data_IF_195900116947
#
_entry.id   IF_195900116947
#
_cell.length_a   1.000
_cell.length_b   1.000
_cell.length_c   1.000
_cell.angle_alpha   90.00
_cell.angle_beta   90.00
_cell.angle_gamma   90.00
#
_symmetry.space_group_name_H-M   'P 1'
#
loop_
_entity.id
_entity.type
_entity.pdbx_description
1 polymer ?
#
# COMPACT_ATOMS: atom_id res chain seq x y z
N UNK A 1 -41.71 -10.02 -18.78
CA UNK A 1 -40.39 -8.80 -18.48
C UNK A 1 -39.08 -9.72 -17.82
N UNK A 2 -37.95 -9.69 -18.47
CA UNK A 2 -36.89 -10.09 -18.55
C UNK A 2 -36.57 -10.21 -16.93
N UNK A 3 -36.51 -10.76 -15.99
CA UNK A 3 -36.12 -10.89 -14.63
C UNK A 3 -34.44 -11.05 -14.75
N UNK A 4 -34.10 -10.12 -15.02
CA UNK A 4 -31.92 -10.34 -15.22
C UNK A 4 -31.55 -10.68 -13.84
N UNK A 5 -32.25 -10.03 -12.80
CA UNK A 5 -31.62 -10.21 -11.03
C UNK A 5 -31.67 -11.68 -11.19
N UNK A 6 -32.62 -11.99 -11.10
CA UNK A 6 -32.97 -13.86 -11.34
C UNK A 6 -32.19 -14.54 -11.94
N UNK A 7 -31.83 -14.73 -12.81
CA UNK A 7 -31.32 -15.00 -14.03
C UNK A 7 -29.35 -15.46 -13.31
N UNK A 8 -29.10 -14.15 -13.39
CA UNK A 8 -27.72 -13.70 -12.64
C UNK A 8 -27.49 -14.11 -11.75
N UNK A 9 -28.72 -14.29 -10.37
CA UNK A 9 -28.55 -14.89 -9.06
C UNK A 9 -28.43 -16.71 -9.21
N UNK A 10 -29.15 -16.66 -10.33
CA UNK A 10 -29.13 -18.40 -10.71
C UNK A 10 -27.94 -18.82 -11.27
N UNK A 11 -27.35 -18.47 -12.09
CA UNK A 11 -26.02 -18.71 -12.49
C UNK A 11 -24.68 -18.16 -11.63
N UNK A 12 -24.84 -17.26 -10.55
CA UNK A 12 -23.87 -16.98 -9.68
C UNK A 12 -23.92 -18.22 -8.71
N UNK A 13 -24.78 -18.80 -7.90
CA UNK A 13 -25.39 -19.97 -7.62
C UNK A 13 -24.96 -21.13 -7.81
N UNK A 14 -25.43 -20.98 -9.27
CA UNK A 14 -24.41 -22.92 -9.85
C UNK A 14 -23.14 -22.63 -10.31
N UNK A 15 -22.27 -21.73 -9.95
CA UNK A 15 -20.97 -21.41 -10.56
C UNK A 15 -20.57 -21.61 -12.20
N UNK A 16 -21.92 -20.97 -13.01
CA UNK A 16 -21.95 -20.66 -14.01
C UNK A 16 -22.46 -19.13 -14.85
N UNK A 17 -21.56 -18.42 -13.80
CA UNK A 17 -21.44 -16.88 -14.38
C UNK A 17 -20.11 -16.70 -15.13
N UNK A 18 -19.92 -16.03 -15.74
CA UNK A 18 -18.69 -15.71 -16.63
C UNK A 18 -18.35 -14.63 -16.01
N UNK A 19 -16.94 -14.33 -15.45
CA UNK A 19 -16.45 -12.78 -14.66
C UNK A 19 -15.37 -12.58 -15.20
N UNK A 20 -15.19 -11.53 -15.31
CA UNK A 20 -13.90 -10.86 -15.84
C UNK A 20 -13.42 -9.82 -14.09
N UNK A 21 -12.40 -9.74 -14.84
CA UNK A 21 -11.11 -8.94 -13.43
C UNK A 21 -10.46 -8.11 -14.78
N UNK A 22 -10.98 -6.54 -14.48
CA UNK A 22 -10.08 -5.57 -15.55
C UNK A 22 -8.85 -5.13 -14.71
N UNK A 23 -7.60 -5.61 -14.71
CA UNK A 23 -6.38 -4.40 -14.34
C UNK A 23 -5.75 -6.32 -13.69
N UNK A 24 -4.88 -6.81 -14.10
CA UNK A 24 -4.13 -8.20 -13.63
C UNK A 24 -3.33 -7.00 -12.97
N UNK A 25 -3.47 -6.60 -11.88
CA UNK A 25 -1.73 -5.66 -10.88
C UNK A 25 -1.85 -6.73 -9.09
N UNK A 26 -1.64 -5.99 -8.53
CA UNK A 26 -1.62 -6.57 -7.09
C UNK A 26 -3.19 -6.67 -6.44
N UNK A 27 -4.30 -5.98 -6.70
CA UNK A 27 -5.19 -6.71 -6.70
C UNK A 27 -6.35 -7.85 -7.76
N UNK A 28 -6.07 -7.46 -8.70
CA UNK A 28 -7.10 -7.95 -9.53
C UNK A 28 -6.51 -9.46 -9.96
N UNK A 29 -5.12 -9.37 -9.83
CA UNK A 29 -4.49 -11.51 -10.07
C UNK A 29 -4.86 -11.71 -9.21
N UNK A 30 -4.68 -11.36 -7.80
CA UNK A 30 -5.28 -12.06 -6.73
C UNK A 30 -6.81 -12.66 -6.64
N UNK A 31 -7.91 -11.38 -7.02
CA UNK A 31 -8.88 -11.80 -7.16
C UNK A 31 -9.56 -12.99 -8.24
N UNK A 32 -8.41 -12.63 -9.06
CA UNK A 32 -8.98 -13.64 -10.46
C UNK A 32 -8.23 -14.68 -10.55
N UNK A 33 -7.53 -15.39 -9.28
CA UNK A 33 -7.05 -16.73 -8.91
C UNK A 33 -8.03 -17.03 -8.15
N UNK A 34 -8.72 -16.57 -6.94
CA UNK A 34 -9.56 -17.13 -6.07
C UNK A 34 -11.21 -17.03 -6.52
N UNK A 35 -11.50 -16.40 -7.98
CA UNK A 35 -12.73 -16.41 -8.42
C UNK A 35 -12.48 -17.91 -9.53
N UNK A 36 -11.07 -17.72 -10.01
CA UNK A 36 -11.06 -19.47 -10.94
C UNK A 36 -11.24 -20.51 -10.06
N UNK A 37 -10.60 -20.55 -8.68
CA UNK A 37 -10.20 -21.94 -7.84
C UNK A 37 -11.87 -22.23 -6.89
N UNK A 38 -12.87 -20.81 -6.73
CA UNK A 38 -14.24 -21.10 -6.87
C UNK A 38 -15.07 -21.93 -8.18
N UNK A 39 -14.20 -22.54 -9.11
CA UNK A 39 -14.77 -22.92 -10.38
C UNK A 39 -15.73 -22.05 -11.29
N UNK A 40 -15.90 -20.93 -11.43
CA UNK A 40 -15.97 -19.66 -12.37
C UNK A 40 -15.25 -19.74 -13.22
N UNK A 41 -15.93 -19.89 -14.44
CA UNK A 41 -15.27 -19.18 -16.02
C UNK A 41 -14.93 -17.88 -15.69
N UNK A 42 -13.75 -17.23 -15.91
CA UNK A 42 -12.83 -16.38 -15.25
C UNK A 42 -11.68 -15.36 -16.62
N UNK A 43 -12.18 -14.33 -16.80
CA UNK A 43 -11.42 -13.92 -18.03
C UNK A 43 -10.71 -12.80 -17.39
N UNK A 44 -9.14 -12.56 -17.16
CA UNK A 44 -8.21 -11.57 -17.12
C UNK A 44 -7.61 -10.41 -17.83
N UNK A 45 -8.45 -9.54 -18.07
CA UNK A 45 -8.17 -8.37 -18.83
C UNK A 45 -7.26 -7.33 -18.38
N UNK A 46 -6.27 -7.21 -19.45
CA UNK A 46 -5.38 -5.87 -19.27
C UNK A 46 -4.94 -5.64 -20.03
N UNK A 47 -3.93 -4.46 -20.35
CA UNK A 47 -3.43 -3.87 -21.76
C UNK A 47 -2.09 -4.26 -21.93
N UNK A 48 -1.48 -4.47 -20.70
CA UNK A 48 0.02 -4.96 -21.19
C UNK A 48 0.26 -6.66 -21.54
N UNK A 49 0.64 -6.23 -22.44
CA UNK A 49 0.43 -7.98 -23.33
C UNK A 49 1.63 -8.55 -22.37
N UNK A 50 2.69 -8.20 -22.02
CA UNK A 50 3.76 -8.88 -21.17
C UNK A 50 3.54 -9.76 -19.57
N UNK A 51 2.29 -9.11 -19.49
CA UNK A 51 1.60 -9.67 -17.99
C UNK A 51 0.64 -10.97 -18.84
N UNK A 52 0.03 -10.52 -19.80
CA UNK A 52 -0.70 -11.89 -20.61
C UNK A 52 -0.06 -12.72 -20.81
N UNK A 53 1.06 -12.48 -21.85
CA UNK A 53 1.96 -13.33 -22.03
C UNK A 53 2.20 -14.53 -20.90
N UNK A 54 2.81 -13.67 -19.74
CA UNK A 54 3.59 -14.63 -18.38
C UNK A 54 2.44 -15.66 -17.76
N UNK A 55 0.99 -14.60 -17.48
CA UNK A 55 -0.14 -15.50 -17.37
C UNK A 55 0.19 -16.73 -17.87
N UNK A 56 -0.19 -16.40 -19.22
CA UNK A 56 -0.23 -18.46 -20.22
C UNK A 56 0.20 -18.75 -20.00
N UNK A 57 1.87 -18.78 -19.96
CA UNK A 57 2.79 -19.45 -19.67
C UNK A 57 2.87 -19.93 -18.23
N UNK A 58 1.98 -19.66 -17.58
CA UNK A 58 1.98 -20.37 -16.06
C UNK A 58 2.90 -19.49 -15.53
N UNK A 59 3.63 -17.99 -15.73
CA UNK A 59 4.36 -17.59 -14.63
C UNK A 59 3.78 -15.89 -14.45
N UNK A 60 3.74 -16.11 -12.58
CA UNK A 60 3.41 -14.93 -11.86
C UNK A 60 4.78 -13.80 -11.64
N UNK A 61 3.94 -12.53 -11.89
CA UNK A 61 4.65 -11.35 -12.06
C UNK A 61 4.69 -10.62 -10.61
N UNK A 62 3.89 -11.14 -9.45
CA UNK A 62 3.45 -10.36 -8.38
C UNK A 62 4.53 -11.69 -6.80
N UNK A 63 4.41 -10.94 -6.20
CA UNK A 63 5.06 -12.04 -5.17
C UNK A 63 4.09 -12.82 -4.56
N UNK A 64 2.62 -12.44 -4.23
CA UNK A 64 1.98 -12.94 -3.63
C UNK A 64 1.42 -14.53 -4.22
N UNK A 65 1.61 -14.31 -5.53
CA UNK A 65 0.44 -15.36 -5.77
C UNK A 65 2.24 -16.53 -6.75
N UNK A 66 1.94 -17.48 -6.47
CA UNK A 66 3.07 -18.58 -7.22
C UNK A 66 2.92 -19.00 -8.72
N UNK A 67 3.78 -19.59 -9.14
CA UNK A 67 4.21 -19.99 -10.73
C UNK A 67 3.21 -21.11 -10.35
N UNK A 68 2.75 -22.18 -9.45
CA UNK A 68 2.32 -23.10 -9.10
C UNK A 68 0.78 -22.51 -8.82
N UNK A 69 0.04 -21.75 -8.31
CA UNK A 69 -1.09 -21.41 -8.86
C UNK A 69 -1.06 -20.88 -10.12
N UNK A 70 -0.44 -19.79 -10.73
CA UNK A 70 -1.19 -19.51 -12.09
C UNK A 70 -1.26 -20.84 -13.08
N UNK A 71 -0.06 -21.63 -12.67
CA UNK A 71 -0.31 -22.91 -14.00
C UNK A 71 -1.43 -23.71 -13.65
N UNK A 72 -1.78 -23.73 -12.47
CA UNK A 72 -2.99 -24.68 -11.70
C UNK A 72 -4.58 -23.94 -12.48
N UNK A 73 -4.17 -22.50 -12.67
CA UNK A 73 -5.61 -21.87 -13.04
C UNK A 73 -5.96 -22.02 -14.29
N UNK A 74 -4.50 -21.74 -14.91
CA UNK A 74 -4.52 -21.89 -16.45
C UNK A 74 -4.94 -23.14 -16.91
N UNK A 75 -4.18 -24.37 -16.26
CA UNK A 75 -4.39 -25.63 -16.88
C UNK A 75 -5.68 -26.36 -16.15
N UNK A 76 -6.43 -25.95 -15.10
CA UNK A 76 -7.16 -27.03 -14.30
C UNK A 76 -8.09 -26.36 -14.22
N UNK A 77 -8.54 -24.89 -14.38
CA UNK A 77 -9.34 -23.88 -13.82
C UNK A 77 -10.05 -23.33 -15.02
N UNK A 78 -11.02 -22.91 -15.23
CA UNK A 78 -11.26 -21.98 -16.59
C UNK A 78 -10.78 -20.55 -16.58
N UNK A 79 -9.26 -20.10 -16.44
CA UNK A 79 -9.23 -18.93 -16.50
C UNK A 79 -8.37 -18.46 -18.23
N UNK A 80 -8.89 -17.27 -18.83
CA UNK A 80 -8.62 -17.06 -19.77
C UNK A 80 -7.59 -15.51 -19.77
N UNK A 81 -6.24 -15.66 -19.88
CA UNK A 81 -5.74 -13.95 -19.61
C UNK A 81 -6.12 -13.29 -21.03
N UNK A 82 -6.60 -11.83 -20.95
CA UNK A 82 -6.59 -11.67 -22.75
C UNK A 82 -6.64 -10.18 -22.36
N UNK A 83 -6.22 -9.36 -23.55
CA UNK A 83 -6.12 -7.77 -23.60
C UNK A 83 -7.72 -7.52 -24.87
N UNK A 84 -8.43 -8.40 -25.04
CA UNK A 84 -9.33 -8.06 -25.80
C UNK A 84 -11.00 -7.59 -25.02
N UNK A 85 -10.92 -6.06 -24.83
CA UNK A 85 -12.45 -6.16 -23.84
C UNK A 85 -13.74 -6.80 -24.60
N UNK A 86 -13.74 -6.72 -25.66
CA UNK A 86 -15.20 -7.77 -26.53
C UNK A 86 -15.92 -8.58 -25.94
N UNK A 87 -14.65 -9.37 -24.76
CA UNK A 87 -15.39 -10.35 -24.33
C UNK A 87 -16.35 -10.04 -22.74
N UNK A 88 -16.41 -8.76 -22.55
CA UNK A 88 -17.26 -8.11 -21.62
C UNK A 88 -19.10 -8.48 -22.44
N UNK A 89 -18.76 -8.65 -23.76
CA UNK A 89 -20.50 -8.79 -24.45
C UNK A 89 -20.65 -10.28 -23.70
N UNK A 90 -20.18 -10.91 -23.39
CA UNK A 90 -20.55 -12.41 -23.11
C UNK A 90 -19.90 -12.36 -21.47
N UNK A 91 -19.84 -11.79 -20.88
CA UNK A 91 -19.88 -11.55 -19.18
C UNK A 91 -20.70 -11.19 -18.57
N UNK A 92 -21.08 -11.99 -17.22
CA UNK A 92 -21.98 -11.92 -16.34
C UNK A 92 -21.43 -10.66 -15.48
N UNK A 93 -20.43 -10.77 -14.98
CA UNK A 93 -19.91 -10.41 -13.84
C UNK A 93 -18.89 -9.67 -13.95
N UNK A 94 -18.24 -8.56 -13.72
CA UNK A 94 -17.18 -7.29 -14.09
C UNK A 94 -16.40 -6.81 -12.93
N UNK A 95 -15.21 -6.98 -12.32
CA UNK A 95 -14.37 -6.18 -11.41
C UNK A 95 -13.41 -5.38 -12.28
N UNK A 96 -13.53 -4.32 -11.32
CA UNK A 96 -12.47 -3.43 -11.99
C UNK A 96 -11.58 -2.87 -11.27
N UNK A 97 -10.01 -3.03 -11.50
CA UNK A 97 -8.88 -3.38 -10.71
C UNK A 97 -8.06 -2.59 -11.21
N UNK A 98 -8.18 -1.23 -11.49
CA UNK A 98 -6.90 -0.52 -12.09
C UNK A 98 -6.16 0.15 -10.90
N UNK A 99 -4.96 1.07 -11.68
CA UNK A 99 -4.49 2.00 -10.86
C UNK A 99 -5.51 3.29 -10.52
N UNK A 100 -5.22 3.80 -9.28
CA UNK A 100 -5.69 5.18 -8.83
C UNK A 100 -4.53 5.74 -8.58
N UNK A 101 -3.86 6.23 -9.42
CA UNK A 101 -2.76 7.06 -8.81
C UNK A 101 -2.93 8.88 -8.78
N UNK A 102 -1.95 9.52 -7.58
CA UNK A 102 -2.06 10.92 -7.98
C UNK A 102 -1.66 11.26 -9.12
N UNK A 103 -1.86 12.68 -9.62
CA UNK A 103 -1.38 13.44 -10.24
C UNK A 103 -0.06 14.34 -9.69
N UNK A 104 0.30 14.68 -10.65
CA UNK A 104 1.72 15.74 -10.07
C UNK A 104 1.38 16.65 -8.85
N UNK A 105 -0.31 17.30 -9.33
CA UNK A 105 -0.53 18.01 -7.94
C UNK A 105 -1.49 17.76 -6.57
N UNK A 106 -0.88 16.26 -6.38
CA UNK A 106 -1.92 15.46 -5.60
C UNK A 106 -2.90 15.22 -5.61
N UNK A 107 -3.94 14.96 -6.98
CA UNK A 107 -5.39 15.40 -7.25
C UNK A 107 -5.37 14.05 -7.55
N UNK A 108 -6.44 13.37 -7.19
CA UNK A 108 -7.11 11.91 -8.15
C UNK A 108 -6.73 11.66 -9.65
N UNK A 109 -6.09 10.93 -9.91
CA UNK A 109 -6.07 10.57 -11.33
C UNK A 109 -7.55 9.40 -11.90
N UNK A 110 -8.79 9.58 -12.63
CA UNK A 110 -9.37 9.31 -12.58
C UNK A 110 -9.41 8.25 -14.18
N UNK A 111 -7.97 8.99 -15.01
CA UNK A 111 -8.08 8.11 -15.98
C UNK A 111 -7.99 7.10 -16.59
N UNK A 112 -8.09 6.25 -15.70
CA UNK A 112 -7.79 4.72 -15.95
C UNK A 112 -9.11 4.41 -15.69
N UNK A 113 -9.86 4.76 -15.03
CA UNK A 113 -11.60 4.24 -14.55
C UNK A 113 -11.88 4.69 -15.71
N UNK A 114 -11.77 5.71 -16.36
CA UNK A 114 -12.71 6.75 -17.62
C UNK A 114 -11.98 5.87 -18.48
N UNK A 115 -11.23 5.25 -18.70
CA UNK A 115 -10.73 4.68 -19.58
C UNK A 115 -11.26 2.98 -19.63
N UNK A 116 -11.39 2.27 -18.76
CA UNK A 116 -11.92 1.10 -18.81
C UNK A 116 -13.46 1.55 -19.00
N UNK A 117 -14.20 2.47 -18.64
CA UNK A 117 -15.65 2.76 -18.80
C UNK A 117 -16.05 3.00 -20.33
N UNK A 118 -15.07 3.17 -20.65
CA UNK A 118 -15.03 3.47 -21.95
C UNK A 118 -15.55 2.84 -23.16
N UNK A 119 -14.42 1.13 -22.76
CA UNK A 119 -14.70 0.08 -23.36
C UNK A 119 -16.04 -0.50 -22.58
N UNK A 120 -16.15 -0.55 -21.24
CA UNK A 120 -17.13 -0.96 -20.51
C UNK A 120 -18.68 -0.63 -21.70
N UNK A 121 -18.56 0.19 -21.85
CA UNK A 121 -20.01 1.16 -22.82
C UNK A 121 -19.98 0.32 -23.92
N UNK A 122 -18.71 0.12 -24.78
CA UNK A 122 -18.82 -0.28 -26.07
C UNK A 122 -19.50 -1.86 -25.99
N UNK A 123 -19.47 -2.15 -24.82
CA UNK A 123 -19.62 -3.86 -25.04
C UNK A 123 -20.84 -4.54 -23.72
N UNK A 124 -21.36 -3.09 -23.11
CA UNK A 124 -22.64 -3.28 -22.25
C UNK A 124 -23.76 -3.96 -22.99
N UNK A 125 -23.99 -4.74 -21.59
CA UNK A 125 -25.85 -5.28 -22.18
C UNK A 125 -26.26 -5.54 -20.40
N UNK A 126 -27.60 -6.13 -20.87
CA UNK A 126 -28.37 -5.98 -19.20
C UNK A 126 -27.92 -7.05 -18.81
N UNK A 127 -28.36 -7.28 -17.37
CA UNK A 127 -27.92 -8.40 -16.87
C UNK A 127 -26.31 -8.61 -16.67
N UNK A 128 -25.90 -7.27 -16.74
CA UNK A 128 -24.27 -7.06 -16.29
C UNK A 128 -24.16 -7.32 -14.37
N UNK A 129 -23.31 -7.54 -13.96
CA UNK A 129 -22.79 -7.02 -12.55
C UNK A 129 -21.25 -6.38 -12.65
N UNK A 130 -21.24 -4.87 -12.29
CA UNK A 130 -19.81 -4.58 -12.26
C UNK A 130 -19.74 -4.06 -10.69
N UNK A 131 -18.45 -4.13 -10.56
CA UNK A 131 -17.93 -4.05 -9.35
C UNK A 131 -16.67 -3.26 -9.50
N UNK A 132 -16.72 -1.66 -8.60
CA UNK A 132 -14.99 -0.95 -8.64
C UNK A 132 -14.28 -1.65 -6.95
N UNK A 133 -13.49 -2.11 -7.52
CA UNK A 133 -12.41 -2.90 -6.70
C UNK A 133 -10.88 -1.64 -6.40
N UNK A 134 -11.20 -0.87 -7.46
CA UNK A 134 -10.20 0.51 -7.11
C UNK A 134 -10.25 1.22 -6.13
N UNK A 135 -9.31 1.78 -5.35
CA UNK A 135 -9.45 2.56 -4.61
C UNK A 135 -9.76 3.97 -4.61
N UNK A 136 -10.98 4.99 -4.68
CA UNK A 136 -11.10 6.22 -4.82
C UNK A 136 -11.82 6.76 -3.78
N UNK A 137 -12.51 7.72 -4.03
CA UNK A 137 -12.98 9.08 -3.66
C UNK A 137 -14.80 8.53 -3.32
N UNK A 138 -14.92 8.68 -2.41
CA UNK A 138 -16.57 8.86 -2.24
C UNK A 138 -17.51 9.42 -3.14
N UNK A 139 -18.39 9.02 -3.85
CA UNK A 139 -19.25 8.80 -5.12
C UNK A 139 -18.59 8.48 -6.34
N UNK A 140 -17.22 8.07 -6.71
CA UNK A 140 -16.95 7.66 -7.35
C UNK A 140 -17.85 6.58 -8.26
N UNK A 141 -18.16 5.48 -7.71
CA UNK A 141 -19.08 4.25 -8.02
C UNK A 141 -20.52 5.24 -8.75
N UNK A 142 -21.01 5.88 -8.32
CA UNK A 142 -22.00 6.45 -8.91
C UNK A 142 -21.94 7.94 -10.10
N UNK A 143 -20.92 8.94 -9.39
CA UNK A 143 -20.50 9.92 -10.33
C UNK A 143 -19.80 9.07 -11.48
N UNK A 144 -18.88 8.15 -11.74
CA UNK A 144 -18.25 7.77 -12.80
C UNK A 144 -18.88 6.94 -13.51
N UNK A 145 -19.49 5.85 -13.00
CA UNK A 145 -20.19 4.42 -13.85
C UNK A 145 -21.87 4.68 -13.47
N UNK A 146 -22.26 4.85 -12.44
CA UNK A 146 -23.63 4.29 -12.93
C UNK A 146 -24.15 5.94 -13.24
N UNK A 147 -23.80 7.24 -13.96
CA UNK A 147 -24.10 8.35 -14.04
C UNK A 147 -24.14 7.80 -15.66
N UNK A 148 -23.06 7.70 -16.48
CA UNK A 148 -22.48 7.25 -17.18
C UNK A 148 -23.47 6.01 -18.00
N UNK A 149 -24.00 5.13 -17.77
CA UNK A 149 -24.70 4.37 -17.75
C UNK A 149 -25.87 4.68 -18.03
N UNK A 150 -26.47 5.19 -17.05
CA UNK A 150 -27.81 5.55 -17.22
C UNK A 150 -28.16 7.01 -17.96
N UNK A 151 -26.99 7.57 -19.08
CA UNK A 151 -26.97 8.43 -20.06
C UNK A 151 -27.02 7.54 -21.22
N UNK A 152 -27.01 6.53 -21.03
CA UNK A 152 -27.20 5.42 -22.36
C UNK A 152 -28.29 4.61 -22.28
N UNK A 153 -29.02 5.07 -21.42
CA UNK A 153 -30.29 4.76 -20.89
C UNK A 153 -30.35 3.36 -20.20
N UNK A 154 -29.59 2.76 -19.77
CA UNK A 154 -29.51 1.98 -18.32
C UNK A 154 -30.33 2.24 -17.40
N UNK A 155 -30.99 1.31 -16.87
CA UNK A 155 -31.32 1.57 -15.17
C UNK A 155 -30.98 0.50 -14.63
N UNK A 156 -29.93 1.29 -12.95
CA UNK A 156 -29.42 0.51 -12.24
C UNK A 156 -30.25 -0.62 -11.46
N UNK A 157 -29.90 -1.17 -11.23
CA UNK A 157 -31.00 -2.54 -10.31
C UNK A 157 -31.71 -3.45 -10.66
N UNK A 158 -31.80 -3.13 -12.27
CA UNK A 158 -32.94 -3.55 -13.34
C UNK A 158 -32.72 -4.09 -14.27
N UNK A 159 -31.68 -3.38 -15.13
CA UNK A 159 -30.95 -3.34 -16.32
C UNK A 159 -29.87 -4.24 -16.68
N UNK A 160 -29.16 -3.56 -14.94
CA UNK A 160 -27.51 -4.23 -14.96
C UNK A 160 -27.29 -3.57 -13.07
N UNK A 161 -26.35 -3.92 -12.64
CA UNK A 161 -25.75 -4.03 -11.36
C UNK A 161 -24.52 -3.52 -11.06
N UNK A 162 -24.76 -2.77 -9.85
CA UNK A 162 -23.25 -1.84 -9.36
C UNK A 162 -23.01 -1.87 -7.97
N UNK A 163 -21.76 -2.36 -7.69
CA UNK A 163 -21.07 -2.34 -6.56
C UNK A 163 -20.02 -2.16 -6.54
N UNK A 164 -19.50 -1.53 -5.51
CA UNK A 164 -18.31 -1.32 -4.59
C UNK A 164 -17.90 -2.17 -3.86
N UNK A 165 -16.53 -2.13 -3.99
CA UNK A 165 -16.14 -3.63 -2.83
C UNK A 165 -13.91 -3.25 -2.53
N UNK A 166 -14.37 -2.23 -1.64
CA UNK A 166 -12.53 -1.82 -1.86
C UNK A 166 -11.67 -3.48 -1.39
N UNK A 167 -10.60 -3.07 -1.73
CA UNK A 167 -9.36 -3.92 -1.58
C UNK A 167 -8.76 -3.95 -0.49
N UNK A 168 -8.28 -4.63 0.18
CA UNK A 168 -8.10 -4.32 2.00
C UNK A 168 -6.47 -5.19 2.41
N UNK A 169 -5.92 -6.07 1.15
CA UNK A 169 -4.68 -6.64 1.05
C UNK A 169 -3.80 -6.05 2.10
N UNK A 170 -3.15 -6.22 2.70
CA UNK A 170 -1.53 -5.88 3.44
C UNK A 170 -0.38 -7.28 2.99
N UNK A 171 0.39 -6.30 1.81
CA UNK A 171 1.26 -7.04 1.43
C UNK A 171 2.56 -8.06 2.29
N UNK A 172 2.78 -9.00 2.13
CA UNK A 172 3.69 -9.24 2.94
C UNK A 172 2.61 -10.11 4.42
N UNK A 173 1.99 -10.04 4.62
CA UNK A 173 0.98 -10.56 5.72
C UNK A 173 0.80 -12.17 4.96
N UNK A 174 1.28 -13.06 6.44
CA UNK A 174 1.33 -14.34 6.16
C UNK A 174 -0.04 -15.11 7.06
N UNK A 175 -0.65 -14.06 7.81
CA UNK A 175 -1.92 -14.38 8.14
C UNK A 175 -3.30 -13.85 7.43
N UNK A 176 -3.48 -12.91 7.09
CA UNK A 176 -3.94 -12.58 6.15
C UNK A 176 -3.84 -12.51 4.40
N UNK A 177 -4.92 -13.07 3.83
CA UNK A 177 -4.61 -13.05 2.16
C UNK A 177 -6.07 -12.50 1.97
N UNK A 178 -6.33 -12.42 0.41
CA UNK A 178 -7.13 -12.40 -0.06
C UNK A 178 -8.61 -13.53 0.25
N UNK A 179 -8.87 -14.75 0.52
CA UNK A 179 -9.82 -15.14 0.72
C UNK A 179 -10.31 -14.87 2.55
N UNK A 180 -9.59 -14.94 3.36
CA UNK A 180 -9.72 -14.66 4.73
C UNK A 180 -10.11 -13.02 5.47
N UNK A 181 -9.80 -12.16 4.19
CA UNK A 181 -9.35 -11.13 4.73
C UNK A 181 -11.16 -10.02 4.52
N UNK A 182 -11.55 -9.73 5.89
CA UNK A 182 -13.30 -9.44 5.75
C UNK A 182 -13.61 -8.53 4.36
N UNK A 183 -14.20 -8.52 3.50
CA UNK A 183 -14.64 -7.71 2.05
C UNK A 183 -15.93 -6.57 1.81
N UNK A 184 -15.32 -5.24 2.16
CA UNK A 184 -16.77 -4.46 2.50
C UNK A 184 -17.60 -4.36 1.36
N UNK A 185 -18.89 -4.87 1.02
CA UNK A 185 -19.74 -4.60 -0.10
C UNK A 185 -20.76 -3.71 0.75
N UNK A 186 -21.00 -2.15 -0.98
CA UNK A 186 -21.57 -1.56 -1.03
C UNK A 186 -22.74 -1.49 -2.63
N UNK A 187 -23.89 -1.93 -2.92
CA UNK A 187 -24.24 -2.13 -4.00
C UNK A 187 -25.17 -0.81 -3.66
N UNK A 188 -25.53 -0.22 -4.94
CA UNK A 188 -26.28 1.03 -5.45
C UNK A 188 -27.74 1.14 -4.89
N UNK A 189 -27.87 -0.20 -5.38
CA UNK A 189 -29.61 -0.91 -4.62
C UNK A 189 -29.40 -2.33 -3.44
N UNK A 190 -30.27 -2.69 -3.11
CA UNK A 190 -30.51 -3.57 -2.27
C UNK A 190 -30.27 -5.23 -3.03
N UNK A 191 -30.68 -4.88 -4.38
CA UNK A 191 -30.68 -6.30 -5.42
C UNK A 191 -28.97 -5.97 -5.86
N UNK A 192 -28.38 -5.09 -6.30
CA UNK A 192 -26.85 -5.20 -6.45
C UNK A 192 -26.24 -5.62 -5.26
N UNK A 193 -26.58 -4.75 -3.73
CA UNK A 193 -25.74 -5.54 -2.91
C UNK A 193 -25.69 -7.02 -2.80
N UNK A 194 -27.36 -7.62 -3.22
CA UNK A 194 -27.43 -9.14 -2.99
C UNK A 194 -26.63 -9.66 -4.30
N UNK A 195 -26.51 -9.30 -5.02
CA UNK A 195 -26.07 -10.01 -6.56
C UNK A 195 -24.39 -9.55 -5.96
N UNK A 196 -24.13 -8.60 -5.65
CA UNK A 196 -22.41 -8.58 -5.00
C UNK A 196 -21.99 -9.80 -3.91
N UNK A 197 -23.14 -9.53 -2.75
CA UNK A 197 -22.85 -10.46 -1.38
C UNK A 197 -22.98 -12.18 -2.26
N UNK A 198 -23.87 -12.65 -3.11
CA UNK A 198 -24.17 -13.49 -2.94
C UNK A 198 -22.74 -14.31 -4.39
N UNK A 199 -22.37 -13.43 -4.79
CA UNK A 199 -21.38 -13.44 -5.70
C UNK A 199 -19.93 -13.52 -5.29
N UNK A 200 -19.27 -12.82 -4.44
CA UNK A 200 -18.25 -12.59 -3.16
C UNK A 200 -17.96 -13.79 -2.05
N UNK A 201 -19.16 -13.98 -1.61
CA UNK A 201 -19.21 -15.32 -0.12
C UNK A 201 -18.43 -16.49 -1.29
N UNK A 202 -18.44 -16.69 -2.56
CA UNK A 202 -18.62 -17.77 -3.14
C UNK A 202 -16.88 -18.64 -2.78
N UNK A 203 -15.93 -17.64 -3.02
CA UNK A 203 -14.62 -17.20 -2.51
C UNK A 203 -13.86 -16.13 -1.63
N UNK A 204 -14.38 -15.47 -0.93
CA UNK A 204 -14.51 -14.76 -0.08
C UNK A 204 -15.18 -15.13 1.52
N UNK A 205 -14.58 -15.50 2.50
CA UNK A 205 -14.98 -16.40 3.93
C UNK A 205 -16.27 -15.08 4.52
N UNK A 206 -15.44 -13.78 4.87
CA UNK A 206 -16.65 -12.68 5.35
C UNK A 206 -17.02 -11.69 4.55
N UNK A 207 -17.95 -11.56 4.01
CA UNK A 207 -18.55 -10.42 3.73
C UNK A 207 -19.37 -9.40 4.24
N UNK A 208 -18.57 -8.16 4.25
CA UNK A 208 -19.62 -6.97 5.06
C UNK A 208 -20.02 -6.18 4.70
N UNK A 209 -21.73 -6.54 4.71
CA UNK A 209 -22.46 -5.40 3.40
C UNK A 209 -22.78 -4.12 4.13
N UNK A 210 -22.78 -3.11 3.68
CA UNK A 210 -22.85 -1.61 3.60
C UNK A 210 -23.93 -1.22 2.99
N UNK A 211 -24.83 0.01 3.36
CA UNK A 211 -26.34 0.59 2.71
C UNK A 211 -25.54 1.10 1.43
N UNK A 212 -24.67 1.64 0.99
CA UNK A 212 -24.03 2.25 -0.19
C UNK A 212 -22.57 2.33 -0.48
N UNK A 213 -22.80 2.06 -1.77
CA UNK A 213 -21.31 2.05 -2.62
C UNK A 213 -20.45 3.42 -2.16
N UNK A 214 -20.76 4.88 -1.87
CA UNK A 214 -20.11 5.48 -1.07
C UNK A 214 -19.66 5.68 0.78
N UNK A 215 -20.67 4.29 1.61
CA UNK A 215 -19.90 4.00 2.77
C UNK A 215 -18.67 3.00 2.51
N UNK A 216 -18.81 2.07 1.26
CA UNK A 216 -17.74 1.13 1.20
C UNK A 216 -16.61 2.04 1.25
N UNK A 217 -16.56 3.12 -0.05
CA UNK A 217 -15.45 3.84 -1.06
C UNK A 217 -15.47 4.74 0.51
N UNK A 218 -16.01 5.48 1.46
CA UNK A 218 -15.53 5.98 2.87
C UNK A 218 -14.79 4.93 3.26
N UNK A 219 -14.79 4.05 3.80
CA UNK A 219 -14.27 3.51 5.16
C UNK A 219 -13.15 2.58 4.62
N UNK A 220 -12.60 2.46 3.19
CA UNK A 220 -11.33 2.29 2.91
C UNK A 220 -10.08 3.88 3.29
N UNK A 221 -10.85 5.01 2.68
CA UNK A 221 -10.34 6.02 2.91
C UNK A 221 -10.08 6.31 4.30
N UNK A 222 -11.04 6.01 5.27
CA UNK A 222 -11.16 6.16 6.42
C UNK A 222 -9.76 5.45 7.50
N UNK A 223 -10.14 4.02 6.98
CA UNK A 223 -9.09 3.36 7.55
C UNK A 223 -7.23 3.99 6.92
N UNK A 224 -7.44 3.94 5.77
CA UNK A 224 -5.59 4.55 5.84
C UNK A 224 -5.63 6.20 6.07
N UNK A 225 -6.43 6.91 6.19
CA UNK A 225 -6.39 8.49 7.28
C UNK A 225 -6.01 7.72 8.77
N UNK A 226 -6.72 7.23 9.02
CA UNK A 226 -6.91 7.03 10.49
C UNK A 226 -5.12 6.49 10.89
N UNK A 227 -5.39 5.70 10.02
CA UNK A 227 -3.62 5.23 10.09
C UNK A 227 -2.66 6.18 9.89
N UNK A 228 -2.62 7.00 8.78
CA UNK A 228 -1.64 8.37 8.68
C UNK A 228 -1.57 9.07 9.30
N UNK A 229 -2.94 9.63 10.39
CA UNK A 229 -3.15 10.70 11.21
C UNK A 229 -2.30 9.95 12.59
N UNK A 230 -2.75 8.87 12.74
CA UNK A 230 -2.06 8.05 14.21
C UNK A 230 -0.08 7.83 14.15
N UNK A 231 0.37 7.25 12.86
CA UNK A 231 1.44 7.81 12.45
C UNK A 231 2.48 9.19 12.57
N UNK A 232 1.35 10.27 12.50
CA UNK A 232 1.95 11.29 12.48
C UNK A 232 1.64 12.09 13.93
N UNK A 233 0.58 11.74 14.39
CA UNK A 233 1.04 11.81 15.94
C UNK A 233 2.10 11.30 16.46
N UNK A 234 2.51 10.01 16.70
CA UNK A 234 3.23 9.49 17.47
C UNK A 234 4.93 9.98 16.83
N UNK A 235 4.92 10.26 15.56
CA UNK A 235 5.82 11.24 14.84
C UNK A 235 6.93 12.68 15.53
N UNK A 236 5.19 13.15 15.60
CA UNK A 236 5.70 14.63 16.18
C UNK A 236 5.76 14.52 18.01
N UNK A 237 5.29 13.45 18.35
CA UNK A 237 5.30 13.17 20.15
C UNK A 237 7.19 12.40 19.92
N UNK A 238 7.31 11.81 18.90
CA UNK A 238 9.20 11.69 18.72
C UNK A 238 9.91 12.75 18.71
N UNK A 239 9.59 13.70 18.19
CA UNK A 239 10.12 14.99 18.08
C UNK A 239 10.00 15.58 19.28
N UNK A 240 9.07 15.95 20.25
CA UNK A 240 8.95 16.84 21.13
C UNK A 240 9.41 15.88 22.41
N UNK A 241 9.62 14.60 22.24
CA UNK A 241 10.21 14.07 23.20
C UNK A 241 11.91 13.86 23.35
N UNK A 242 12.24 14.03 21.91
CA UNK A 242 13.60 14.20 21.90
C UNK A 242 13.94 15.53 22.30
N UNK A 243 13.00 16.57 22.19
CA UNK A 243 13.65 18.02 22.82
C UNK A 243 13.51 17.88 24.53
N UNK A 244 12.66 16.80 24.54
CA UNK A 244 12.19 17.30 26.05
C UNK A 244 13.10 15.93 27.33
N UNK A 245 13.96 15.65 26.21
CA UNK A 245 14.49 14.42 26.97
C UNK A 245 14.22 13.26 27.66
N UNK A 246 13.33 12.74 26.94
CA UNK A 246 12.50 12.12 27.46
C UNK A 246 12.45 10.49 25.99
N UNK A 247 12.32 9.02 26.53
CA UNK A 247 12.25 8.84 25.64
C UNK A 247 11.15 7.81 25.29
N UNK A 248 10.88 8.43 23.67
CA UNK A 248 9.08 8.12 23.10
C UNK A 248 8.92 6.32 22.91
N UNK A 249 10.57 5.92 22.96
CA UNK A 249 9.91 4.24 23.08
C UNK A 249 9.50 3.47 24.00
N UNK A 250 10.34 3.93 25.41
CA UNK A 250 9.33 3.62 26.85
C UNK A 250 8.09 4.11 26.73
N UNK A 251 8.04 5.24 26.25
CA UNK A 251 6.54 5.85 27.24
C UNK A 251 5.61 5.36 26.25
N UNK A 252 5.89 4.72 24.75
CA UNK A 252 4.98 3.98 24.24
C UNK A 252 4.55 2.33 24.68
N UNK A 253 5.53 1.81 24.61
CA UNK A 253 5.62 0.78 25.45
C UNK A 253 4.92 1.06 26.59
N UNK A 254 5.12 2.15 27.45
CA UNK A 254 4.46 2.15 28.90
C UNK A 254 3.11 2.67 28.77
N UNK A 255 2.67 3.08 27.71
CA UNK A 255 1.08 3.52 27.42
C UNK A 255 0.01 2.52 26.44
N UNK A 256 0.80 1.29 26.31
CA UNK A 256 0.83 0.27 25.36
C UNK A 256 0.45 -0.83 26.64
N UNK A 257 0.56 -0.23 28.10
CA UNK A 257 0.25 -1.54 28.96
C UNK A 257 -1.20 -1.53 29.51
N UNK A 258 -1.82 0.33 28.58
CA UNK A 258 -3.28 0.10 29.27
C UNK A 258 -4.28 -0.93 28.42
N UNK A 259 -5.17 -1.38 28.97
CA UNK A 259 -6.06 -2.34 28.23
C UNK A 259 -7.17 -1.93 27.11
N UNK A 260 -7.05 0.22 27.04
CA UNK A 260 -8.14 0.62 26.86
C UNK A 260 -8.23 1.82 26.28
N UNK A 261 -8.00 2.50 25.01
CA UNK A 261 -8.33 4.21 24.79
C UNK A 261 -6.54 3.99 24.40
N UNK A 262 -5.89 3.08 23.83
CA UNK A 262 -4.43 3.57 23.73
C UNK A 262 -4.58 2.52 22.51
N UNK A 263 -3.88 3.06 21.16
CA UNK A 263 -3.42 1.94 20.32
C UNK A 263 -2.78 2.29 19.55
N UNK A 264 -1.74 1.18 19.85
CA UNK A 264 -0.01 1.74 19.79
C UNK A 264 0.27 1.78 17.98
N UNK A 265 0.96 2.88 17.87
CA UNK A 265 1.65 3.60 16.59
C UNK A 265 2.79 3.56 17.16
N UNK A 266 3.85 3.65 16.48
CA UNK A 266 5.30 3.68 16.27
C UNK A 266 5.80 4.79 15.33
N UNK A 267 7.08 5.50 15.91
CA UNK A 267 7.50 6.46 15.29
C UNK A 267 8.17 5.90 14.31
N UNK A 268 8.93 6.60 13.25
CA UNK A 268 9.60 6.13 11.97
C UNK A 268 10.33 7.16 11.14
N UNK A 269 10.91 6.37 10.26
CA UNK A 269 11.75 7.33 9.24
C UNK A 269 10.44 8.51 8.57
N UNK A 270 9.09 7.94 8.10
CA UNK A 270 8.18 8.31 7.71
C UNK A 270 7.27 7.70 7.03
N UNK A 271 6.32 7.60 6.38
CA UNK A 271 5.55 7.00 5.64
C UNK A 271 6.26 6.74 4.40
N UNK A 272 5.39 5.31 3.49
CA UNK A 272 5.52 5.30 2.29
C UNK A 272 4.51 3.94 1.84
N UNK A 273 5.26 3.31 0.84
CA UNK A 273 3.91 2.52 -0.27
C UNK A 273 2.59 3.68 -0.63
N UNK A 274 1.80 3.00 -1.49
CA UNK A 274 1.00 3.48 -1.89
C UNK A 274 -0.41 3.85 -1.10
N UNK A 275 -0.56 3.17 -0.34
CA UNK A 275 -1.97 3.61 0.33
C UNK A 275 -1.72 4.50 1.43
N UNK A 276 -1.07 4.10 2.30
CA UNK A 276 -1.01 5.42 3.24
C UNK A 276 -0.58 6.63 2.94
N UNK A 277 0.37 7.41 2.01
CA UNK A 277 0.39 8.60 1.45
C UNK A 277 -0.63 9.18 0.58
N UNK A 278 -1.35 8.50 -0.06
CA UNK A 278 -2.58 8.66 -1.42
C UNK A 278 -3.78 9.01 -0.79
N UNK A 279 -4.16 7.91 0.12
CA UNK A 279 -5.43 7.69 0.16
C UNK A 279 -6.55 8.93 1.12
N UNK A 280 -5.39 9.42 2.25
CA UNK A 280 -5.91 10.88 2.75
C UNK A 280 -5.86 11.92 1.78
N UNK A 281 -5.29 12.09 0.83
CA UNK A 281 -4.91 12.91 -0.27
C UNK A 281 -6.67 12.81 -1.38
N UNK A 282 -7.03 11.74 -1.44
CA UNK A 282 -8.41 11.65 -1.85
C UNK A 282 -9.13 12.24 -1.15
N UNK A 283 -9.33 12.20 0.23
CA UNK A 283 -10.47 12.52 1.10
C UNK A 283 -10.13 13.67 1.08
N UNK A 284 -9.21 14.36 1.17
CA UNK A 284 -8.98 15.96 1.40
C UNK A 284 -9.17 16.50 0.03
N UNK A 285 -9.51 15.70 -1.10
CA UNK A 285 -9.56 16.65 -2.22
C UNK A 285 -11.21 16.61 -2.28
N UNK A 286 -11.90 15.44 -1.89
CA UNK A 286 -13.16 15.49 -1.97
C UNK A 286 -13.72 16.35 -1.45
N UNK A 287 -13.39 16.41 0.15
CA UNK A 287 -13.81 17.20 1.10
C UNK A 287 -13.69 18.67 0.96
N UNK A 288 -12.56 18.96 0.08
CA UNK A 288 -12.24 20.54 -0.31
C UNK A 288 -13.55 20.90 -1.04
N UNK A 289 -14.21 19.86 -1.98
CA UNK A 289 -15.24 20.14 -3.02
C UNK A 289 -16.67 20.27 -2.38
N UNK A 290 -16.22 19.91 -0.95
CA UNK A 290 -17.74 20.07 -0.42
C UNK A 290 -17.92 21.14 0.42
N UNK A 291 -16.78 22.60 0.62
CA UNK A 291 -16.03 23.50 1.52
C UNK A 291 -15.71 22.86 2.58
N UNK A 292 -15.58 21.56 2.69
CA UNK A 292 -14.82 21.23 4.10
C UNK A 292 -13.29 20.82 3.69
N UNK A 293 -12.29 21.81 4.80
CA UNK A 293 -11.11 21.77 4.77
C UNK A 293 -10.71 20.69 5.85
N UNK A 294 -9.85 19.72 5.85
CA UNK A 294 -9.63 18.70 6.58
C UNK A 294 -8.04 18.98 7.60
N UNK A 295 -7.85 19.80 8.63
CA UNK A 295 -6.82 20.61 8.94
C UNK A 295 -6.15 19.47 9.64
N UNK A 296 -6.53 18.33 9.74
CA UNK A 296 -5.87 17.00 10.15
C UNK A 296 -5.05 16.17 9.79
N UNK A 297 -5.89 16.12 7.88
CA UNK A 297 -4.95 15.16 7.03
C UNK A 297 -3.81 16.13 6.86
N UNK A 298 -4.05 17.50 6.51
CA UNK A 298 -3.02 18.46 5.94
C UNK A 298 -2.01 17.88 7.00
N UNK A 299 -2.32 18.52 7.90
CA UNK A 299 -1.07 18.50 9.11
C UNK A 299 -0.57 17.08 9.25
N UNK A 300 -1.55 16.02 9.21
CA UNK A 300 -0.68 14.77 9.43
C UNK A 300 0.46 14.19 8.18
N UNK A 301 -0.13 14.72 6.89
CA UNK A 301 0.80 15.07 5.82
C UNK A 301 2.19 15.54 6.14
N UNK A 302 2.01 16.89 6.27
CA UNK A 302 2.86 17.69 6.48
C UNK A 302 4.02 16.81 7.69
N UNK A 303 3.74 16.52 8.96
CA UNK A 303 4.90 15.85 10.11
C UNK A 303 5.00 14.55 9.38
N UNK A 304 4.35 13.53 8.32
CA UNK A 304 4.73 12.66 7.65
C UNK A 304 5.98 13.02 7.06
N UNK A 305 5.67 13.44 6.13
CA UNK A 305 6.64 14.24 5.21
C UNK A 305 7.68 14.90 5.78
N UNK A 306 7.87 15.57 7.00
CA UNK A 306 8.77 16.30 7.57
C UNK A 306 10.03 15.20 8.03
N UNK A 307 9.80 13.80 8.24
CA UNK A 307 10.18 12.71 9.51
C UNK A 307 11.72 12.49 8.42
N UNK A 308 11.85 12.19 7.12
CA UNK A 308 13.45 12.06 6.40
C UNK A 308 14.27 13.26 6.70
N UNK A 309 13.96 14.49 6.76
CA UNK A 309 14.52 16.07 6.99
C UNK A 309 14.96 15.47 8.54
N UNK A 310 14.03 15.34 10.07
CA UNK A 310 14.26 14.99 11.32
C UNK A 310 15.25 13.99 10.94
N UNK A 311 14.93 12.99 10.46
CA UNK A 311 16.05 11.71 10.47
C UNK A 311 17.92 11.70 9.96
N UNK A 312 17.59 13.28 8.95
CA UNK A 312 18.78 13.62 8.63
C UNK A 312 19.50 14.56 9.69
N UNK A 313 18.95 15.29 10.12
CA UNK A 313 19.14 16.05 11.25
C UNK A 313 19.69 15.49 12.70
N UNK A 314 19.19 14.46 13.05
CA UNK A 314 19.42 13.44 13.76
C UNK A 314 20.99 12.86 13.28
N UNK A 315 21.18 12.24 12.26
CA UNK A 315 22.09 12.02 12.07
C UNK A 315 23.29 12.94 11.79
N UNK A 316 22.70 14.03 11.87
CA UNK A 316 23.75 15.24 11.48
C UNK A 316 24.17 15.49 13.18
N UNK A 317 23.38 15.15 13.78
CA UNK A 317 23.80 15.45 15.46
C UNK A 317 24.53 14.07 16.01
N UNK A 318 24.30 13.38 15.36
CA UNK A 318 25.04 11.96 15.77
C UNK A 318 26.66 11.66 15.30
N UNK A 319 26.98 12.28 13.82
CA UNK A 319 28.17 12.42 13.69
C UNK A 319 28.58 13.46 14.61
N UNK A 320 28.19 14.45 15.02
CA UNK A 320 29.19 15.67 15.47
C UNK A 320 29.34 14.96 16.85
N UNK A 321 28.91 14.28 17.55
CA UNK A 321 28.84 13.29 18.94
C UNK A 321 30.64 12.62 18.59
N UNK A 322 30.86 12.19 17.21
CA UNK A 322 32.38 12.01 16.61
C UNK A 322 33.05 13.03 16.40
N UNK A 323 32.64 14.19 16.53
CA UNK A 323 33.46 14.98 15.74
C UNK A 323 33.90 15.21 13.96
N UNK A 324 32.44 14.41 13.51
CA UNK A 324 32.76 14.12 12.09
C UNK A 324 31.37 15.09 11.31
N UNK A 325 31.59 15.78 10.30
CA UNK A 325 31.19 16.74 9.46
C UNK A 325 29.92 15.80 8.55
N UNK A 326 28.77 15.46 8.43
CA UNK A 326 28.27 15.20 6.93
C UNK A 326 29.37 15.43 5.83
N UNK A 327 29.25 16.41 5.87
CA UNK A 327 30.36 16.88 4.11
C UNK A 327 31.47 15.77 4.47
N UNK A 328 31.45 14.34 3.53
CA UNK A 328 32.64 13.60 3.65
C UNK A 328 33.14 12.14 4.28
N UNK A 329 31.40 12.10 5.06
CA UNK A 329 31.60 10.88 6.11
C UNK A 329 30.90 10.14 4.61
N UNK A 330 31.23 9.00 5.23
CA UNK A 330 31.45 7.42 4.69
C UNK A 330 29.60 6.75 5.45
N UNK A 331 28.39 7.16 4.81
CA UNK A 331 27.22 6.35 5.36
C UNK A 331 26.86 5.52 4.61
N UNK A 332 26.36 4.47 5.52
CA UNK A 332 25.50 3.29 4.94
C UNK A 332 24.08 2.58 5.23
N UNK A 333 22.70 3.16 4.21
CA UNK A 333 21.73 2.99 4.43
C UNK A 333 21.51 1.53 4.91
N UNK A 334 20.75 1.01 5.83
CA UNK A 334 20.32 -0.18 6.03
C UNK A 334 18.71 -0.59 5.51
N UNK A 335 18.67 -0.97 4.71
CA UNK A 335 17.17 -0.94 4.08
C UNK A 335 16.51 0.40 3.12
N UNK A 336 16.00 0.47 2.34
CA UNK A 336 15.60 0.99 1.23
C UNK A 336 14.02 0.94 1.01
N UNK A 337 13.58 -0.24 1.06
CA UNK A 337 12.20 -0.12 0.74
C UNK A 337 11.19 0.23 1.86
N UNK A 338 9.53 0.43 1.76
CA UNK A 338 9.10 1.26 2.85
C UNK A 338 8.70 0.27 4.00
N UNK A 339 8.86 -1.25 3.89
CA UNK A 339 8.04 -2.44 4.57
C UNK A 339 9.24 -3.36 4.47
N UNK A 340 9.55 -4.31 5.44
CA UNK A 340 10.54 -5.47 5.96
C UNK A 340 9.86 -6.27 4.84
N UNK A 341 10.96 -7.19 4.55
CA UNK A 341 11.10 -7.93 3.47
C UNK A 341 10.34 -7.93 2.13
N UNK A 342 10.10 -6.89 1.48
CA UNK A 342 9.59 -6.72 0.21
C UNK A 342 10.29 -6.10 -0.59
N UNK A 343 10.32 -5.87 -1.99
CA UNK A 343 11.07 -4.83 -2.76
C UNK A 343 10.68 -3.49 -3.45
N UNK A 344 9.74 -2.91 -2.61
CA UNK A 344 8.79 -1.94 -3.09
C UNK A 344 9.75 -0.53 -2.26
N UNK A 345 9.79 0.18 -3.03
CA UNK A 345 10.33 1.62 -3.25
C UNK A 345 9.49 2.61 -3.36
N UNK A 346 8.03 2.48 -3.34
CA UNK A 346 7.67 3.26 -3.99
C UNK A 346 7.23 4.31 -2.70
N UNK A 347 7.10 5.54 -3.22
CA UNK A 347 7.36 6.73 -1.58
C UNK A 347 8.06 6.32 -0.37
N UNK A 348 9.11 5.53 -0.49
CA UNK A 348 10.01 5.22 0.82
C UNK A 348 10.82 5.98 1.01
N UNK A 349 10.61 6.14 2.39
CA UNK A 349 11.58 7.23 3.10
C UNK A 349 12.46 7.39 3.10
N UNK A 350 13.37 6.07 2.93
CA UNK A 350 14.74 5.95 2.28
C UNK A 350 15.46 7.07 1.26
N UNK A 351 14.62 6.94 0.56
CA UNK A 351 15.17 8.05 -1.18
C UNK A 351 15.04 8.88 -0.43
N UNK A 352 14.15 9.85 0.09
CA UNK A 352 14.51 11.21 0.32
C UNK A 352 16.03 10.99 1.58
N UNK A 353 16.08 9.95 2.98
CA UNK A 353 16.71 10.51 3.36
C UNK A 353 18.52 10.44 2.11
N UNK A 354 18.04 9.32 1.70
CA UNK A 354 19.47 9.43 0.64
C UNK A 354 20.02 10.69 0.02
N UNK A 355 18.86 10.97 -0.35
CA UNK A 355 19.20 12.34 -0.83
C UNK A 355 19.60 13.51 -0.85
N UNK A 356 18.66 13.49 0.50
CA UNK A 356 19.37 14.61 2.11
C UNK A 356 20.78 14.42 2.68
N UNK A 357 21.26 13.37 2.44
CA UNK A 357 22.42 13.33 3.21
C UNK A 357 23.53 13.58 1.55
N UNK A 358 23.08 12.85 0.55
CA UNK A 358 23.88 12.94 -0.68
C UNK A 358 23.98 14.48 -0.88
N UNK A 359 23.19 15.09 -1.11
CA UNK A 359 22.84 16.69 -1.20
C UNK A 359 23.67 17.41 -0.36
N UNK A 360 24.08 16.79 0.95
CA UNK A 360 24.84 17.75 2.04
C UNK A 360 26.80 17.01 2.04
N UNK A 361 27.01 17.00 1.04
CA UNK A 361 27.93 15.99 0.46
C UNK A 361 28.17 14.85 1.40
N UNK A 362 27.60 13.78 1.44
CA UNK A 362 28.27 13.08 1.82
C UNK A 362 28.42 11.35 0.97
N UNK A 363 29.15 10.85 1.58
CA UNK A 363 29.48 9.83 0.92
C UNK A 363 28.87 8.41 0.73
N UNK A 364 27.49 8.30 0.65
CA UNK A 364 26.31 7.31 0.73
C UNK A 364 26.17 6.53 -0.71
N UNK A 365 26.30 5.29 0.54
CA UNK A 365 25.82 3.71 -0.02
C UNK A 365 24.24 3.04 0.59
N UNK A 366 23.85 2.46 0.21
CA UNK A 366 22.53 1.49 1.27
C UNK A 366 23.01 0.21 0.21
N UNK A 367 22.76 -0.78 1.41
CA UNK A 367 22.16 -2.41 1.28
C UNK A 367 20.73 -2.66 1.40
N UNK A 368 20.32 -2.85 0.58
CA UNK A 368 18.61 -3.83 0.61
C UNK A 368 18.62 -5.25 -0.05
N UNK A 369 18.30 -5.92 0.46
CA UNK A 369 18.29 -7.29 0.28
C UNK A 369 16.90 -7.70 -0.79
N UNK A 370 16.48 -6.80 -0.59
CA UNK A 370 15.46 -7.32 -1.76
C UNK A 370 15.12 -5.94 -2.90
N UNK A 371 15.19 -4.49 -2.63
CA UNK A 371 15.97 -3.75 -3.37
C UNK A 371 16.54 -3.28 -3.98
N UNK A 372 17.19 -3.85 -4.82
CA UNK A 372 18.42 -3.98 -5.57
C UNK A 372 18.87 -2.67 -6.49
N UNK A 373 18.06 -1.94 -6.97
CA UNK A 373 18.48 -0.52 -7.48
C UNK A 373 17.19 0.41 -7.07
N UNK A 374 17.37 1.54 -7.24
CA UNK A 374 16.76 3.51 -8.01
C UNK A 374 17.24 4.05 -8.67
N UNK A 375 16.38 4.57 -9.35
CA UNK A 375 16.82 5.79 -9.80
C UNK A 375 16.77 7.33 -9.26
N UNK A 376 18.17 7.90 -9.16
CA UNK A 376 18.05 9.32 -8.03
C UNK A 376 17.22 10.01 -8.48
N UNK A 377 17.39 11.41 -8.01
CA UNK A 377 16.97 12.27 -8.93
C UNK A 377 17.86 13.28 -9.48
N UNK A 378 18.94 12.89 -10.03
CA UNK A 378 19.49 13.64 -11.12
C UNK A 378 19.56 12.24 -11.99
N UNK A 379 19.01 11.28 -11.78
CA UNK A 379 18.52 10.10 -12.76
C UNK A 379 19.75 9.15 -13.26
N UNK A 380 20.79 9.10 -12.01
CA UNK A 380 21.88 8.37 -11.88
C UNK A 380 21.07 6.71 -11.20
N UNK A 381 21.90 5.68 -11.46
CA UNK A 381 21.08 4.28 -11.21
C UNK A 381 22.10 3.81 -9.96
N UNK A 382 21.84 4.32 -8.98
CA UNK A 382 21.94 3.50 -7.13
C UNK A 382 21.67 2.51 -7.42
N UNK A 383 22.57 1.21 -7.09
CA UNK A 383 22.57 0.13 -6.76
C UNK A 383 23.23 -0.41 -5.06
N UNK A 384 21.86 -1.36 -4.95
CA UNK A 384 22.37 -1.93 -3.19
C UNK A 384 23.62 -2.46 -3.37
N UNK A 385 24.48 -2.06 -2.36
CA UNK A 385 25.74 -3.28 -2.15
C UNK A 385 25.55 -3.86 -1.68
N UNK A 386 26.53 -4.86 -1.64
CA UNK A 386 26.60 -6.47 -0.74
C UNK A 386 26.84 -5.99 0.39
N UNK A 387 26.31 -6.52 2.03
CA UNK A 387 26.16 -6.49 2.98
C UNK A 387 27.16 -7.63 3.75
N UNK A 388 28.38 -6.94 3.43
CA UNK A 388 29.48 -7.16 4.52
C UNK A 388 29.80 -7.06 5.83
N UNK A 389 29.40 -7.92 6.79
CA UNK A 389 29.57 -7.27 8.37
C UNK A 389 31.29 -6.75 8.44
N UNK A 390 32.15 -7.16 8.30
CA UNK A 390 33.21 -7.12 7.63
C UNK A 390 33.82 -5.59 7.30
N UNK A 391 32.89 -5.05 6.43
CA UNK A 391 33.15 -3.59 6.11
C UNK A 391 32.65 -2.50 6.75
N UNK A 392 31.31 -3.22 7.68
CA UNK A 392 30.89 -2.13 8.97
C UNK A 392 31.67 -1.06 9.22
N UNK A 393 32.67 -1.41 9.82
CA UNK A 393 33.76 -0.16 10.62
C UNK A 393 34.67 1.00 9.17
N UNK A 394 34.26 0.34 7.88
CA UNK A 394 34.53 1.41 7.49
C UNK A 394 33.95 2.85 6.85
N UNK A 395 32.33 2.40 7.42
CA UNK A 395 31.95 3.63 7.61
C UNK A 395 31.50 4.70 9.03
N UNK A 396 31.06 5.35 8.99
CA UNK A 396 30.93 6.55 9.58
C UNK A 396 30.01 6.53 10.60
N UNK A 397 28.77 6.14 9.92
CA UNK A 397 27.61 5.86 10.61
C UNK A 397 26.39 4.60 9.38
N UNK A 398 25.91 4.07 10.38
CA UNK A 398 24.94 3.40 9.83
C UNK A 398 23.41 3.64 9.99
N UNK A 399 22.79 3.99 9.26
CA UNK A 399 21.50 4.25 9.38
C UNK A 399 20.27 2.97 9.17
N UNK A 400 19.44 2.26 10.17
CA UNK A 400 18.84 1.36 10.13
C UNK A 400 17.19 2.17 9.59
N UNK A 401 16.71 2.46 8.15
CA UNK A 401 15.74 2.89 7.70
C UNK A 401 14.35 1.95 7.62
N UNK A 402 14.80 0.47 7.28
CA UNK A 402 13.98 -0.67 7.37
C UNK A 402 14.45 -1.26 7.64
N UNK A 403 13.99 -2.30 9.10
CA UNK A 403 14.25 -3.49 9.46
C UNK A 403 14.05 -5.25 9.00
N UNK A 404 14.23 -5.24 7.91
CA UNK A 404 14.55 -6.62 7.15
C UNK A 404 14.69 -8.13 8.30
N UNK A 405 14.36 -8.88 8.19
CA UNK A 405 14.56 -10.34 8.52
C UNK A 405 16.31 -10.68 8.44
N UNK A 406 16.89 -10.53 6.69
CA UNK A 406 17.60 -10.66 6.50
C UNK A 406 19.11 -10.14 7.38
N UNK A 407 19.13 -8.87 8.15
CA UNK A 407 19.86 -8.20 8.85
C UNK A 407 20.22 -8.68 10.47
N UNK A 408 21.65 -9.61 10.51
CA UNK A 408 21.91 -9.82 11.81
C UNK A 408 21.89 -8.67 12.98
N UNK A 409 21.27 -8.26 13.57
CA UNK A 409 21.17 -7.21 14.49
C UNK A 409 22.80 -7.00 15.45
N UNK A 410 23.33 -8.04 15.96
CA UNK A 410 24.18 -8.42 16.62
C UNK A 410 25.46 -7.85 16.10
N UNK A 411 25.64 -8.55 14.82
CA UNK A 411 26.95 -7.89 13.78
C UNK A 411 26.74 -6.68 13.66
N UNK A 412 26.02 -6.10 13.17
CA UNK A 412 25.74 -4.70 12.81
C UNK A 412 26.30 -3.79 13.91
N UNK A 413 25.54 -4.27 15.26
CA UNK A 413 25.87 -3.75 16.45
C UNK A 413 27.18 -3.49 16.03
N UNK A 414 27.88 -5.19 16.42
CA UNK A 414 29.35 -5.53 17.09
C UNK A 414 30.67 -4.79 15.73
N UNK A 415 30.30 -4.67 14.69
CA UNK A 415 31.02 -4.08 13.59
C UNK A 415 30.49 -2.42 13.45
N UNK A 416 29.58 -1.94 13.76
CA UNK A 416 29.95 -0.19 13.73
C UNK A 416 30.03 0.65 14.17
N UNK A 417 30.66 1.77 13.98
CA UNK A 417 31.03 2.77 15.05
C UNK A 417 30.07 3.46 15.61
N UNK A 418 28.94 3.62 14.60
CA UNK A 418 27.86 4.73 14.82
C UNK A 418 26.72 4.68 14.20
N UNK A 419 25.60 4.11 14.78
CA UNK A 419 23.82 3.71 15.06
C UNK A 419 23.28 4.66 14.56
N UNK A 420 22.74 5.20 13.69
CA UNK A 420 21.21 5.69 13.88
C UNK A 420 19.99 4.79 13.52
N UNK A 421 19.14 4.62 14.79
CA UNK A 421 18.05 3.94 14.57
C UNK A 421 16.99 4.57 14.33
N UNK A 422 15.94 4.29 13.11
CA UNK A 422 14.96 5.03 12.57
C UNK A 422 13.67 4.08 13.27
N UNK A 423 14.25 2.41 13.87
CA UNK A 423 12.78 1.76 13.74
C UNK A 423 12.99 0.93 14.97
N UNK A 424 13.63 1.13 16.15
CA UNK A 424 13.96 0.37 17.35
C UNK A 424 14.05 -0.98 17.08
N UNK A 425 15.08 -1.09 15.71
CA UNK A 425 15.62 -2.81 15.72
C UNK A 425 16.58 -3.25 16.84
N UNK A 426 17.21 -2.03 17.41
CA UNK A 426 18.39 -2.32 18.36
C UNK A 426 18.32 -2.42 20.21
N UNK A 427 17.12 -2.44 20.18
CA UNK A 427 16.08 -1.49 22.00
C UNK A 427 16.94 -2.82 22.70
N UNK A 428 17.66 -4.56 21.81
CA UNK A 428 18.34 -5.04 23.30
C UNK A 428 19.48 -4.89 23.43
N UNK A 429 20.11 -3.75 22.92
CA UNK A 429 21.17 -3.52 23.04
C UNK A 429 21.64 -2.24 24.02
N UNK A 430 22.74 -2.32 24.67
CA UNK A 430 22.40 -0.90 25.40
C UNK A 430 23.89 0.05 25.34
N UNK A 431 24.16 0.19 24.12
CA UNK A 431 25.83 0.80 23.79
C UNK A 431 25.29 2.47 23.54
N UNK A 432 26.20 3.27 23.79
CA UNK A 432 25.92 4.86 23.38
C UNK A 432 26.10 4.97 21.85
N UNK A 433 26.73 4.23 21.46
CA UNK A 433 27.00 4.65 20.08
C UNK A 433 25.53 3.92 19.09
N UNK A 434 24.90 3.69 19.47
CA UNK A 434 23.29 3.55 18.87
C UNK A 434 22.37 4.87 19.16
N UNK A 435 21.90 5.59 18.40
CA UNK A 435 21.48 7.22 18.56
C UNK A 435 19.47 6.62 17.80
N UNK A 436 18.63 6.26 18.67
CA UNK A 436 17.33 6.17 18.66
C UNK A 436 16.90 7.75 18.15
N UNK A 437 15.96 7.51 17.10
CA UNK A 437 14.85 8.26 16.61
C UNK A 437 14.03 9.26 18.13
N UNK A 438 13.63 10.28 18.78
CA UNK A 438 13.09 10.14 19.76
C UNK A 438 13.42 10.04 20.42
N UNK A 439 14.61 10.05 20.61
CA UNK A 439 15.42 10.12 22.18
C UNK A 439 16.68 11.15 22.05
N UNK A 440 16.56 11.79 23.37
CA UNK A 440 17.44 13.04 23.12
C UNK A 440 19.03 12.33 23.01
N UNK A 441 19.90 12.73 22.10
CA UNK A 441 21.17 12.69 21.99
C UNK A 441 22.27 13.42 22.47
N UNK A 442 22.17 13.87 23.86
CA UNK A 442 23.16 14.08 25.07
C UNK A 442 22.91 12.84 26.20
N UNK A 443 21.52 12.30 25.98
CA UNK A 443 21.79 10.54 26.89
C UNK A 443 23.04 9.37 26.46
N UNK A 444 23.52 9.79 25.26
CA UNK A 444 24.50 9.08 24.84
C UNK A 444 26.04 9.71 24.78
N UNK A 445 26.12 11.11 25.42
CA UNK A 445 27.31 11.93 25.62
C UNK A 445 27.33 12.38 26.69
N UNK A 446 26.66 12.29 27.61
CA UNK A 446 26.62 11.99 29.28
C UNK A 446 27.82 10.48 29.78
N UNK A 447 27.41 9.70 29.00
CA UNK A 447 28.36 8.57 29.58
C UNK A 447 29.58 8.41 29.06
N UNK A 448 30.12 9.21 28.13
CA UNK A 448 31.74 9.39 27.52
C UNK A 448 32.31 10.58 28.01
N UNK A 449 31.85 11.67 28.82
CA UNK A 449 32.58 12.20 29.66
C UNK A 449 32.61 11.79 31.11
N UNK A 450 32.42 10.84 31.95
CA UNK A 450 32.51 10.14 33.03
C UNK A 450 33.59 9.16 32.86
#
# INVERSE_FOLDING_TARGET
MNNYYNQLRVKIKNHNAKVGVIGLGYVGLPLAVELSKSGYTVYGIDLDNKKIDKLLNGNSYIMDISNEEIEFITKSCDFTPTSNFEIIKDLDAVSICVPTPLTKFQEPDMSYIIAVMNEIKKYMHKGLLITLESTTYPGTTEELIEQELNNQGYLVGEDYFLCFSPERIDPGNTFYNTRNTPKVLGGTTKRCTKLGVDLYSNFIDTIVPVSSPKVAEMSKLLENTFRSVNIAFINEMAMLCDKLGIDIWETVDAANTKPFGFMKFTPGPGIGGHCIPLDPMYLAWKAKRSNFFSRFIDTAQEINKQMPEYVYNKVSNALNTHQKPIMGSRVLLLGMAYKPDIDDLREAPGLEVYELLRESGACVEYNDPHAHSFTDKYGEKVTSVELEYSRLPEYDCIILITNHKAYDNNMVVKNSKLIVDTRNAFKEFDDPKIIKIGVDIKKYTLNTMM
#
